data_IF_731781354666
#
_entry.id   IF_731781354666
#
_cell.length_a   1.000
_cell.length_b   1.000
_cell.length_c   1.000
_cell.angle_alpha   90.00
_cell.angle_beta   90.00
_cell.angle_gamma   90.00
#
_symmetry.space_group_name_H-M   'P 1'
#
loop_
_entity.id
_entity.type
_entity.pdbx_description
1 polymer ?
#
# COMPACT_ATOMS: atom_id res chain seq x y z
N UNK A 1 -3.31 0.49 9.27
CA UNK A 1 -2.00 0.74 9.13
C UNK A 1 -1.89 2.29 10.25
N UNK A 2 -0.94 3.01 10.35
CA UNK A 2 -0.84 3.89 10.81
C UNK A 2 -0.51 5.29 10.12
N UNK A 3 -0.49 6.03 9.83
CA UNK A 3 0.18 7.97 9.73
C UNK A 3 0.71 8.63 10.14
N UNK A 4 1.78 9.39 9.69
CA UNK A 4 2.33 10.55 10.63
C UNK A 4 1.54 11.90 9.43
N UNK A 5 0.91 12.28 10.47
CA UNK A 5 0.48 13.69 9.40
C UNK A 5 1.25 15.09 9.70
N UNK A 6 1.67 15.60 8.92
CA UNK A 6 2.48 16.88 8.91
C UNK A 6 2.00 17.95 7.96
N UNK A 7 1.04 19.12 8.76
CA UNK A 7 0.81 20.35 8.21
C UNK A 7 -0.90 19.66 7.32
N UNK A 8 -1.55 18.83 7.42
CA UNK A 8 -2.45 18.19 6.89
C UNK A 8 -2.28 17.36 5.77
N UNK A 9 -1.16 16.84 5.44
CA UNK A 9 -0.68 15.84 4.85
C UNK A 9 -0.25 14.62 5.30
N UNK A 10 -0.41 13.68 4.54
CA UNK A 10 0.29 12.14 5.01
C UNK A 10 1.55 11.94 4.28
N UNK A 11 2.40 12.39 5.29
CA UNK A 11 3.88 12.05 4.99
C UNK A 11 4.59 10.83 5.62
N UNK A 12 4.57 9.77 5.98
CA UNK A 12 4.13 8.53 6.33
C UNK A 12 3.60 7.53 6.56
N UNK A 13 3.41 6.70 5.80
CA UNK A 13 2.33 5.28 6.22
C UNK A 13 3.25 4.22 6.77
N UNK A 14 2.58 3.86 7.74
CA UNK A 14 2.67 1.97 8.25
C UNK A 14 1.71 1.42 8.26
N UNK A 15 2.17 0.38 7.48
CA UNK A 15 1.14 -0.98 7.35
C UNK A 15 1.04 -1.82 7.93
N UNK A 16 1.00 -1.71 9.57
CA UNK A 16 1.25 -2.36 10.78
C UNK A 16 0.03 -3.73 10.52
N UNK A 17 -0.81 -3.92 10.18
CA UNK A 17 -1.59 -4.60 9.95
C UNK A 17 -2.00 -5.68 8.88
N UNK A 18 -1.22 -4.91 7.96
CA UNK A 18 -1.19 -6.02 6.56
C UNK A 18 0.14 -5.28 5.99
N UNK A 19 1.11 -6.57 6.10
CA UNK A 19 2.22 -6.18 4.71
C UNK A 19 1.60 -5.82 3.58
N UNK A 20 1.83 -4.86 2.65
CA UNK A 20 1.40 -4.68 1.44
C UNK A 20 2.04 -5.38 0.64
N UNK A 21 3.88 -5.91 0.62
CA UNK A 21 4.57 -6.60 0.00
C UNK A 21 4.36 -7.66 -0.20
N UNK A 22 3.64 -8.67 0.54
CA UNK A 22 3.27 -9.81 0.25
C UNK A 22 2.27 -10.07 -1.15
N UNK A 23 1.27 -8.78 -1.63
CA UNK A 23 0.42 -8.44 -2.56
C UNK A 23 1.20 -8.20 -3.97
N UNK A 24 2.25 -7.61 -3.25
CA UNK A 24 3.30 -6.90 -4.10
C UNK A 24 4.55 -7.86 -5.24
N UNK A 25 5.19 -8.73 -4.66
CA UNK A 25 6.03 -9.66 -4.59
C UNK A 25 5.12 -10.57 -5.78
N UNK A 26 6.17 -11.76 -6.44
CA UNK A 26 5.99 -12.49 -7.00
C UNK A 26 4.85 -13.74 -6.76
N UNK A 27 3.60 -14.36 -7.46
CA UNK A 27 2.84 -14.96 -6.70
C UNK A 27 2.65 -16.14 -6.46
N UNK A 28 4.15 -16.31 -6.74
CA UNK A 28 4.87 -17.52 -5.74
C UNK A 28 5.07 -17.88 -4.28
N UNK A 29 5.88 -16.46 -4.15
CA UNK A 29 6.62 -16.34 -3.06
C UNK A 29 5.31 -16.68 -1.43
N UNK A 30 4.46 -15.45 -1.50
CA UNK A 30 2.96 -15.81 -0.31
C UNK A 30 2.22 -16.62 -0.85
N UNK A 31 2.14 -17.16 -1.56
CA UNK A 31 0.52 -17.98 -2.32
C UNK A 31 -0.86 -17.04 -1.76
N UNK A 32 -0.75 -15.72 -2.02
CA UNK A 32 -1.84 -15.11 -1.64
C UNK A 32 -2.86 -15.08 -2.87
N UNK A 33 -3.99 -14.87 -2.59
CA UNK A 33 -5.42 -15.29 -3.63
C UNK A 33 -5.41 -14.14 -4.64
N UNK A 34 -5.47 -14.36 -5.86
CA UNK A 34 -5.32 -12.93 -6.58
C UNK A 34 -6.37 -12.10 -6.30
N UNK A 35 -7.32 -12.35 -5.21
CA UNK A 35 -8.25 -11.01 -4.83
C UNK A 35 -7.49 -9.92 -3.56
N UNK A 36 -6.61 -10.93 -3.15
CA UNK A 36 -5.86 -10.25 -2.22
C UNK A 36 -4.89 -9.11 -2.98
N UNK A 37 -3.98 -9.99 -4.11
CA UNK A 37 -3.00 -9.45 -4.55
C UNK A 37 -3.51 -8.27 -5.16
N UNK A 38 -4.95 -8.56 -6.01
CA UNK A 38 -4.91 -7.39 -6.96
C UNK A 38 -5.20 -5.66 -5.94
N UNK A 39 -5.98 -6.29 -4.74
CA UNK A 39 -5.85 -4.98 -3.38
C UNK A 39 -5.30 -4.47 -2.95
N UNK A 40 -3.90 -5.15 -2.86
CA UNK A 40 -2.49 -4.97 -2.34
C UNK A 40 -2.09 -3.92 -3.11
N UNK A 41 -1.70 -4.24 -4.76
CA UNK A 41 -1.17 -3.79 -5.47
C UNK A 41 -2.42 -2.26 -5.89
N UNK A 42 -3.72 -2.40 -5.92
CA UNK A 42 -4.34 -0.93 -6.25
C UNK A 42 -4.01 -0.17 -4.42
N UNK A 43 -3.68 -0.62 -3.41
CA UNK A 43 -3.60 0.36 -2.81
C UNK A 43 -1.93 0.44 -3.07
N UNK A 44 -0.99 0.34 -3.25
CA UNK A 44 0.29 0.68 -3.87
C UNK A 44 0.12 1.65 -4.80
N UNK A 45 -0.97 1.67 -5.64
CA UNK A 45 -0.78 2.20 -6.86
C UNK A 45 -1.45 3.53 -6.04
N UNK A 46 -2.34 3.89 -5.29
CA UNK A 46 -3.32 4.89 -4.77
C UNK A 46 -2.37 5.26 -3.92
N UNK A 47 -1.36 4.85 -3.38
CA UNK A 47 0.02 5.48 -2.53
C UNK A 47 0.49 6.13 -3.28
N UNK A 48 1.13 5.72 -4.54
CA UNK A 48 2.29 6.97 -5.20
C UNK A 48 1.12 7.72 -6.35
N UNK A 49 -0.03 7.53 -6.31
CA UNK A 49 -0.99 8.76 -6.84
C UNK A 49 -1.21 9.79 -6.02
N UNK A 50 -1.68 9.51 -4.17
CA UNK A 50 -1.58 10.49 -3.48
C UNK A 50 -0.39 11.23 -3.61
N UNK A 51 0.71 10.65 -3.47
CA UNK A 51 2.12 11.18 -3.39
C UNK A 51 2.68 12.36 -4.77
N UNK A 52 2.34 12.13 -5.98
CA UNK A 52 2.52 12.30 -6.97
C UNK A 52 1.79 12.96 -8.03
N UNK A 53 0.68 12.99 -7.37
CA UNK A 53 -0.70 13.59 -8.52
C UNK A 53 -1.31 14.00 -7.59
N UNK A 54 -1.30 13.89 -6.38
CA UNK A 54 -2.72 14.98 -5.60
C UNK A 54 -1.58 16.15 -5.10
N UNK A 55 -2.79 17.52 -5.42
CA UNK A 55 -1.84 18.89 -5.07
C UNK A 55 -2.07 18.75 -3.60
#
# INVERSE_FOLDING_TARGET
GYGIIYEGRLVCFYDYECDLGDGWEDADVHNDSNVKRLKALQMGANIISYVFLED
#
